data_IF_291855035164
#
_entry.id   IF_291855035164
#
_cell.length_a   1.000
_cell.length_b   1.000
_cell.length_c   1.000
_cell.angle_alpha   90.00
_cell.angle_beta   90.00
_cell.angle_gamma   90.00
#
_symmetry.space_group_name_H-M   'P 1'
#
loop_
_entity.id
_entity.type
_entity.pdbx_description
1 polymer ?
#
# COMPACT_ATOMS: atom_id res chain seq x y z
N UNK A 1 -25.60 9.68 -14.88
CA UNK A 1 -25.26 9.91 -14.32
C UNK A 1 -23.86 10.47 -14.75
N UNK A 2 -23.70 10.85 -14.21
CA UNK A 2 -22.39 10.75 -13.94
C UNK A 2 -21.77 10.86 -13.63
N UNK A 3 -21.35 10.39 -12.73
CA UNK A 3 -20.60 10.81 -11.78
C UNK A 3 -20.42 9.82 -10.95
N UNK A 4 -20.43 8.48 -11.67
CA UNK A 4 -20.55 7.81 -11.11
C UNK A 4 -18.96 7.11 -11.41
N UNK A 5 -18.11 7.00 -10.14
CA UNK A 5 -16.81 6.65 -9.91
C UNK A 5 -16.57 5.31 -9.63
N UNK A 6 -15.85 4.30 -10.58
CA UNK A 6 -15.37 2.99 -10.13
C UNK A 6 -14.33 3.13 -9.42
N UNK A 7 -13.88 2.87 -8.46
CA UNK A 7 -12.54 2.96 -7.99
C UNK A 7 -12.04 1.68 -7.71
N UNK A 8 -11.18 1.02 -8.23
CA UNK A 8 -10.32 -0.25 -8.22
C UNK A 8 -9.15 -0.27 -7.30
N UNK A 9 -8.94 -1.04 -6.79
CA UNK A 9 -8.52 -1.33 -5.57
C UNK A 9 -7.34 -2.97 -6.05
N UNK A 10 -5.93 -2.74 -6.19
CA UNK A 10 -5.38 -3.84 -6.90
C UNK A 10 -4.43 -3.89 -5.54
N UNK A 11 -4.96 -5.74 -5.39
CA UNK A 11 -3.91 -6.31 -4.19
C UNK A 11 -2.42 -6.60 -4.98
N UNK A 12 -1.09 -6.04 -4.71
CA UNK A 12 -0.42 -6.68 -5.11
C UNK A 12 0.48 -7.63 -4.50
N UNK A 13 0.80 -8.47 -5.15
CA UNK A 13 1.71 -9.55 -5.41
C UNK A 13 2.64 -9.67 -4.32
N UNK A 14 2.56 -10.44 -3.48
CA UNK A 14 4.44 -10.29 -2.31
C UNK A 14 3.79 -9.96 -0.85
N UNK A 15 4.84 -9.68 -0.16
CA UNK A 15 5.15 -9.12 1.06
C UNK A 15 5.62 -8.41 1.01
N UNK A 16 5.69 -7.14 2.08
CA UNK A 16 6.38 -6.17 2.03
C UNK A 16 6.99 -6.03 3.87
N UNK A 17 7.95 -5.36 3.69
CA UNK A 17 8.37 -5.12 4.94
C UNK A 17 8.66 -3.35 5.25
N UNK A 18 8.43 -3.25 6.19
CA UNK A 18 8.95 -1.80 6.51
C UNK A 18 10.20 -1.52 7.07
N UNK A 19 10.95 -0.75 7.05
CA UNK A 19 12.34 -1.18 7.70
C UNK A 19 13.35 0.72 7.62
N UNK A 20 14.24 0.61 8.84
CA UNK A 20 14.96 1.84 8.88
C UNK A 20 16.54 1.52 8.17
N UNK A 21 17.05 2.06 7.64
CA UNK A 21 18.21 1.50 6.88
C UNK A 21 19.26 3.01 7.19
N UNK A 22 20.80 2.37 7.33
CA UNK A 22 21.53 3.10 7.76
C UNK A 22 21.56 4.16 6.53
N UNK A 23 21.47 3.89 5.18
CA UNK A 23 21.78 4.94 4.04
C UNK A 23 20.94 3.58 3.25
N UNK A 24 21.04 4.90 1.87
CA UNK A 24 20.36 3.71 0.88
C UNK A 24 21.07 3.39 0.01
N UNK A 25 22.54 3.01 0.33
CA UNK A 25 23.25 2.67 -0.99
C UNK A 25 23.29 1.69 -1.19
N UNK A 26 22.60 0.54 -0.56
CA UNK A 26 22.12 -0.84 -0.91
C UNK A 26 20.94 -1.30 -1.51
N UNK A 27 20.32 -0.05 -1.39
CA UNK A 27 19.16 -0.33 -2.18
C UNK A 27 19.22 -0.35 -3.58
N UNK A 28 18.21 -1.59 -4.41
CA UNK A 28 18.34 -1.37 -5.78
C UNK A 28 17.79 -0.84 -6.01
N UNK A 29 17.64 0.46 -6.68
CA UNK A 29 16.78 1.20 -7.95
C UNK A 29 16.04 0.33 -8.77
N UNK A 30 16.46 -0.39 -9.34
CA UNK A 30 16.17 -1.53 -10.81
C UNK A 30 14.26 -2.23 -9.85
N UNK A 31 14.54 -2.29 -8.36
CA UNK A 31 13.51 -3.11 -8.10
C UNK A 31 12.19 -2.60 -7.97
N UNK A 32 11.13 -3.31 -8.59
CA UNK A 32 9.83 -2.17 -8.59
C UNK A 32 9.49 -2.31 -6.96
N UNK A 33 8.66 -1.27 -6.68
CA UNK A 33 8.00 -1.25 -5.48
C UNK A 33 9.12 -0.32 -3.97
N UNK A 34 9.86 0.04 -4.31
CA UNK A 34 10.29 0.62 -3.71
C UNK A 34 10.00 2.09 -2.98
N UNK A 35 9.82 2.27 -1.42
CA UNK A 35 9.24 3.43 -1.19
C UNK A 35 10.21 3.66 -0.64
N UNK A 36 10.87 5.55 -0.74
CA UNK A 36 11.90 5.73 0.15
C UNK A 36 11.51 7.09 0.80
N UNK A 37 11.88 7.18 2.30
CA UNK A 37 11.15 8.23 3.24
C UNK A 37 12.75 8.82 3.61
N UNK A 38 13.63 10.02 3.34
CA UNK A 38 15.07 10.54 3.46
C UNK A 38 14.31 11.41 4.16
N UNK A 39 14.40 11.74 5.87
CA UNK A 39 14.54 12.66 6.81
C UNK A 39 15.42 13.05 7.68
N UNK A 40 15.02 13.90 8.80
CA UNK A 40 16.13 14.26 9.33
C UNK A 40 16.20 13.22 10.69
N UNK A 41 15.41 12.81 10.23
CA UNK A 41 15.36 11.72 11.91
C UNK A 41 15.57 10.47 11.30
N UNK A 42 15.43 9.99 9.73
CA UNK A 42 15.55 8.16 9.49
C UNK A 42 15.81 8.34 8.18
N UNK A 43 16.05 6.80 7.44
CA UNK A 43 15.94 6.83 6.33
C UNK A 43 15.24 5.57 6.48
N UNK A 44 13.75 5.49 5.89
CA UNK A 44 12.98 4.63 5.73
C UNK A 44 12.71 4.24 4.12
N UNK A 45 12.80 2.84 4.47
CA UNK A 45 11.93 1.73 3.12
C UNK A 45 10.73 1.07 3.45
N UNK A 46 10.03 1.01 2.66
CA UNK A 46 9.00 0.13 2.40
C UNK A 46 9.63 -0.75 0.97
N UNK A 47 9.64 -2.04 1.40
CA UNK A 47 9.97 -2.85 -0.28
C UNK A 47 9.33 -4.34 -0.07
N UNK A 48 9.08 -5.08 -1.36
CA UNK A 48 9.23 -6.58 -1.02
C UNK A 48 9.81 -6.99 -0.17
N UNK A 49 9.65 -8.10 0.80
CA UNK A 49 10.54 -8.81 1.86
C UNK A 49 11.87 -9.14 1.49
N UNK A 50 11.61 -9.65 -0.11
CA UNK A 50 12.76 -10.33 -1.02
C UNK A 50 13.99 -9.11 -1.05
N UNK A 51 13.98 -7.74 -0.67
CA UNK A 51 14.84 -7.02 -1.60
C UNK A 51 15.09 -6.33 -0.35
N UNK A 52 15.33 -6.25 1.19
CA UNK A 52 15.24 -5.81 2.39
C UNK A 52 16.90 -5.82 2.23
N UNK A 53 17.61 -4.48 2.12
CA UNK A 53 19.24 -4.77 2.33
C UNK A 53 19.40 -5.05 3.56
N UNK A 54 20.89 -5.37 3.29
CA UNK A 54 21.23 -6.16 4.80
C UNK A 54 21.85 -5.20 5.51
N UNK A 55 21.76 -3.65 5.00
CA UNK A 55 21.74 -2.85 5.94
C UNK A 55 20.74 -2.01 6.86
N UNK A 56 19.71 -3.19 7.01
CA UNK A 56 18.73 -2.63 8.01
C UNK A 56 18.87 -2.67 9.64
N UNK A 57 18.61 -1.24 9.73
CA UNK A 57 18.70 -1.40 11.57
C UNK A 57 17.69 -1.62 12.13
N UNK A 58 16.04 -1.56 11.56
CA UNK A 58 14.99 -2.35 12.32
C UNK A 58 14.19 -2.82 10.73
N UNK A 59 13.36 -3.54 11.36
CA UNK A 59 12.17 -3.72 9.86
C UNK A 59 11.13 -4.58 10.61
N UNK A 60 9.85 -4.64 10.01
CA UNK A 60 8.63 -5.03 10.40
C UNK A 60 8.33 -5.70 9.00
N UNK A 61 7.84 -7.33 9.05
CA UNK A 61 7.46 -8.14 7.91
C UNK A 61 6.31 -7.90 7.92
N UNK A 62 5.52 -8.77 7.34
CA UNK A 62 4.28 -9.10 6.43
C UNK A 62 2.73 -8.22 6.64
N UNK A 63 3.57 -7.41 5.56
CA UNK A 63 2.53 -6.63 5.18
C UNK A 63 1.83 -6.60 3.41
N UNK A 64 0.53 -6.05 3.37
CA UNK A 64 0.45 -6.63 2.02
C UNK A 64 0.00 -5.16 1.25
N UNK A 65 0.15 -4.85 0.47
CA UNK A 65 -0.05 -3.85 -0.24
C UNK A 65 -1.23 -3.54 -1.56
N UNK A 66 -2.02 -2.40 -1.41
CA UNK A 66 -3.33 -2.48 -1.85
C UNK A 66 -3.23 -0.99 -2.99
N UNK A 67 -3.03 -0.95 -3.96
CA UNK A 67 -2.92 0.23 -5.03
C UNK A 67 -3.87 0.54 -5.34
N UNK A 68 -4.68 1.68 -5.10
CA UNK A 68 -5.96 2.59 -5.48
C UNK A 68 -5.51 2.79 -7.11
N UNK A 69 -6.24 1.98 -7.89
CA UNK A 69 -6.41 2.37 -9.42
C UNK A 69 -7.33 3.31 -9.84
N UNK A 70 -7.91 3.80 -11.09
CA UNK A 70 -8.76 4.13 -11.71
C UNK A 70 -8.31 6.08 -12.03
N UNK A 71 -9.34 6.73 -11.95
CA UNK A 71 -9.33 7.90 -11.88
C UNK A 71 -8.32 8.76 -11.24
N UNK A 72 -7.35 9.42 -11.57
CA UNK A 72 -6.08 9.94 -11.30
C UNK A 72 -6.51 11.68 -11.39
N UNK A 73 -7.53 12.30 -10.25
CA UNK A 73 -7.98 13.64 -10.36
C UNK A 73 -7.76 14.14 -9.16
N UNK A 74 -8.82 15.45 -8.94
CA UNK A 74 -8.73 15.67 -7.38
C UNK A 74 -9.29 15.51 -6.82
N UNK A 75 -10.54 14.53 -7.37
CA UNK A 75 -11.26 13.31 -6.55
C UNK A 75 -10.83 12.23 -5.31
N UNK A 76 -9.30 12.08 -5.87
CA UNK A 76 -8.42 11.05 -4.96
C UNK A 76 -8.89 11.38 -3.26
N UNK A 77 -8.88 12.69 -3.29
CA UNK A 77 -8.57 13.14 -1.89
C UNK A 77 -9.43 12.77 -0.97
N UNK A 78 -11.13 12.79 -1.79
CA UNK A 78 -12.11 12.36 -0.96
C UNK A 78 -11.74 10.69 -0.82
N UNK A 79 -11.16 9.73 -2.06
CA UNK A 79 -11.68 8.48 -2.09
C UNK A 79 -10.59 8.14 -1.25
N UNK A 80 -9.56 8.67 -0.85
CA UNK A 80 -8.56 7.95 -0.03
C UNK A 80 -8.99 7.53 1.07
N UNK A 81 -9.59 8.80 1.71
CA UNK A 81 -10.36 9.03 3.10
C UNK A 81 -11.01 8.45 3.17
N UNK A 82 -12.00 7.97 2.46
CA UNK A 82 -13.11 6.71 2.09
C UNK A 82 -12.75 5.69 2.90
N UNK A 83 -11.22 5.64 2.17
CA UNK A 83 -11.02 4.04 2.11
C UNK A 83 -10.56 3.60 3.21
N UNK A 84 -9.70 4.64 3.77
CA UNK A 84 -8.88 4.75 5.18
C UNK A 84 -10.31 4.97 6.59
N UNK A 85 -10.74 5.72 6.51
CA UNK A 85 -12.18 5.12 7.42
C UNK A 85 -12.69 3.79 7.31
N UNK A 86 -13.08 3.26 6.03
CA UNK A 86 -13.58 1.99 6.21
C UNK A 86 -12.95 1.26 6.47
N UNK A 87 -11.63 1.08 6.82
CA UNK A 87 -10.18 0.76 6.88
C UNK A 87 -10.50 0.38 8.82
N UNK A 88 -10.39 1.92 9.34
CA UNK A 88 -10.42 2.23 10.14
C UNK A 88 -11.43 1.59 11.48
N UNK A 89 -12.85 1.63 10.72
CA UNK A 89 -13.92 1.08 11.12
C UNK A 89 -14.13 -0.26 11.72
N UNK A 90 -13.28 -1.30 10.42
CA UNK A 90 -12.88 -2.57 10.94
C UNK A 90 -11.95 -2.88 11.79
N UNK A 91 -11.24 -1.59 11.83
CA UNK A 91 -10.34 -1.69 13.45
C UNK A 91 -9.04 -2.81 12.24
N UNK A 92 -8.76 -2.43 11.40
CA UNK A 92 -7.45 -2.54 10.48
C UNK A 92 -6.67 -1.47 10.82
N UNK A 93 -5.11 -1.87 10.85
CA UNK A 93 -4.20 -0.70 11.00
C UNK A 93 -3.65 -0.63 9.96
N UNK A 94 -3.00 0.80 9.26
CA UNK A 94 -2.57 0.76 8.23
C UNK A 94 -1.37 1.87 8.10
N UNK A 95 -0.91 1.44 6.66
CA UNK A 95 0.00 2.72 6.60
C UNK A 95 -0.18 2.95 4.89
N UNK A 96 0.05 4.32 4.71
CA UNK A 96 -0.22 4.69 3.58
C UNK A 96 0.94 5.47 2.70
N UNK A 97 1.48 5.28 1.52
CA UNK A 97 2.06 5.78 0.42
C UNK A 97 1.89 6.71 -0.21
N UNK A 98 1.83 7.78 -0.90
CA UNK A 98 1.43 8.88 -1.93
C UNK A 98 2.47 8.52 -2.79
N UNK A 99 2.61 8.29 -3.84
CA UNK A 99 3.70 8.66 -5.03
C UNK A 99 2.62 9.87 -6.15
N UNK A 100 3.28 9.94 -7.33
CA UNK A 100 2.74 10.97 -7.97
C UNK A 100 1.43 10.31 -8.90
N UNK A 101 1.36 9.12 -9.12
CA UNK A 101 0.22 9.09 -9.51
C UNK A 101 -0.88 8.16 -8.69
N UNK A 102 -0.75 7.84 -7.68
CA UNK A 102 -1.33 7.31 -6.82
C UNK A 102 -1.40 7.43 -5.30
N UNK A 103 -2.39 6.41 -4.35
CA UNK A 103 -2.00 5.99 -3.30
C UNK A 103 -1.49 4.52 -3.17
N UNK A 104 -0.81 4.00 -2.45
CA UNK A 104 -0.99 2.53 -1.81
C UNK A 104 -0.75 2.77 -0.32
N UNK A 105 -1.92 1.57 0.03
CA UNK A 105 -2.34 1.31 1.32
C UNK A 105 -1.58 -0.05 1.84
N UNK A 106 -1.09 -0.37 2.89
CA UNK A 106 -0.38 -1.35 3.17
C UNK A 106 -1.41 -1.94 4.84
N UNK A 107 -1.51 -3.23 4.90
CA UNK A 107 -2.00 -4.16 6.07
C UNK A 107 -1.04 -4.73 6.27
N UNK A 108 -1.87 -5.09 7.89
CA UNK A 108 -0.81 -6.61 7.95
C UNK A 108 -1.53 -7.85 7.00
N UNK A 109 -0.40 -8.47 6.68
CA UNK A 109 -1.02 -9.59 5.91
C UNK A 109 -1.97 -10.72 6.64
N UNK A 110 -2.63 -10.50 8.15
CA UNK A 110 -3.49 -10.99 8.80
C UNK A 110 -4.71 -10.76 8.81
N UNK A 111 -4.47 -9.29 8.35
CA UNK A 111 -5.98 -8.21 7.89
C UNK A 111 -6.17 -8.43 6.57
N UNK A 112 -5.52 -8.89 5.49
CA UNK A 112 -5.81 -8.63 4.25
C UNK A 112 -6.96 -9.21 3.37
N UNK A 113 -7.48 -10.57 4.30
CA UNK A 113 -8.88 -10.61 3.97
C UNK A 113 -9.45 -10.08 4.45
N UNK A 114 -9.71 -9.51 5.55
CA UNK A 114 -11.11 -8.63 6.57
C UNK A 114 -10.71 -7.21 5.56
N UNK A 115 -9.92 -6.74 5.03
CA UNK A 115 -9.67 -5.54 4.16
C UNK A 115 -10.21 -5.58 3.02
N UNK A 116 -9.95 -6.57 2.40
CA UNK A 116 -10.89 -6.99 1.04
C UNK A 116 -12.26 -6.95 0.89
N UNK A 117 -12.73 -7.49 2.44
CA UNK A 117 -14.10 -8.12 2.59
C UNK A 117 -14.75 -6.79 2.51
N UNK A 118 -14.16 -5.72 3.83
CA UNK A 118 -14.51 -4.80 3.76
C UNK A 118 -14.98 -4.19 2.30
N UNK A 119 -14.01 -3.92 1.94
CA UNK A 119 -13.76 -2.82 0.62
C UNK A 119 -14.58 -3.61 -0.07
N UNK A 120 -14.83 -5.17 -0.26
CA UNK A 120 -15.91 -5.30 -1.44
C UNK A 120 -17.50 -5.14 -0.97
N UNK A 121 -17.49 -4.90 0.31
CA UNK A 121 -19.01 -4.84 1.04
C UNK A 121 -19.36 -3.43 0.84
N UNK A 122 -18.17 -2.08 0.32
CA UNK A 122 -18.42 -0.83 0.01
C UNK A 122 -18.33 -0.44 -0.99
N UNK A 123 -18.79 -1.54 -2.23
CA UNK A 123 -18.59 -1.67 -3.58
C UNK A 123 -17.66 -1.09 -4.18
N UNK A 124 -16.35 -1.56 -3.76
CA UNK A 124 -14.92 -1.13 -4.66
C UNK A 124 -14.86 -2.31 -5.41
N UNK A 125 -13.92 -2.07 -6.68
CA UNK A 125 -13.57 -3.33 -6.97
C UNK A 125 -12.56 -3.81 -6.57
N UNK A 126 -12.03 -5.48 -6.43
CA UNK A 126 -10.76 -6.14 -6.23
C UNK A 126 -10.34 -6.17 -7.19
N UNK A 127 -8.74 -6.11 -7.16
CA UNK A 127 -8.06 -6.88 -9.23
C UNK A 127 -7.22 -7.54 -8.22
N UNK A 128 -6.74 -8.87 -8.24
CA UNK A 128 -5.96 -9.57 -7.63
C UNK A 128 -5.21 -10.43 -9.02
N UNK A 129 -4.04 -10.56 -8.84
CA UNK A 129 -3.18 -11.24 -9.60
C UNK A 129 -3.51 -12.65 -9.56
N UNK A 130 -3.38 -13.09 -10.78
CA UNK A 130 -4.43 -14.40 -11.08
C UNK A 130 -5.79 -14.49 -11.87
N UNK A 131 -6.24 -13.48 -11.61
CA UNK A 131 -6.99 -13.25 -12.27
C UNK A 131 -8.51 -13.19 -11.24
N UNK A 132 -8.89 -14.23 -10.73
CA UNK A 132 -10.08 -14.36 -10.02
C UNK A 132 -10.64 -13.24 -9.90
N UNK A 133 -11.20 -12.64 -9.76
CA UNK A 133 -11.83 -11.54 -9.43
C UNK A 133 -11.73 -11.08 -9.45
#
# INVERSE_FOLDING_TARGET
>A
MKGVVYTEIKVIDGSFSVCKVTDFSEVDPSKKFNFISATDEENSLICLTENVPDNFTERIDGWRALKIQGMLDFLLIGILSKILDLLAESKIGIAAVSTYNTDYIFVKETDLDKAVETLVEANYKIIRKGGAE
#
